data_IF_327535825315
#
_entry.id   IF_327535825315
#
_cell.length_a   1.000
_cell.length_b   1.000
_cell.length_c   1.000
_cell.angle_alpha   90.00
_cell.angle_beta   90.00
_cell.angle_gamma   90.00
#
_symmetry.space_group_name_H-M   'P 1'
#
loop_
_entity.id
_entity.type
_entity.pdbx_description
1 polymer ?
#
# COMPACT_ATOMS: atom_id res chain seq x y z
N UNK A 1 -11.29 -14.63 -5.58
CA UNK A 1 -10.31 -14.66 -5.33
C UNK A 1 -9.48 -13.46 -7.14
N UNK A 2 -9.38 -14.27 -7.74
CA UNK A 2 -8.77 -13.50 -9.41
C UNK A 2 -9.68 -12.29 -9.69
N UNK A 3 -10.80 -12.44 -9.68
CA UNK A 3 -11.72 -11.44 -9.88
C UNK A 3 -11.61 -10.19 -9.35
N UNK A 4 -11.06 -9.86 -7.87
CA UNK A 4 -10.82 -8.82 -7.13
C UNK A 4 -9.26 -8.54 -7.42
N UNK A 5 -8.13 -9.59 -7.74
CA UNK A 5 -7.24 -9.02 -7.80
C UNK A 5 -6.84 -8.82 -9.07
N UNK A 6 -7.67 -8.84 -10.29
CA UNK A 6 -8.16 -8.25 -11.74
C UNK A 6 -8.38 -6.47 -11.52
N UNK A 7 -8.90 -5.97 -10.55
CA UNK A 7 -9.51 -4.68 -10.31
C UNK A 7 -7.92 -4.03 -9.90
N UNK A 8 -7.05 -4.50 -9.49
CA UNK A 8 -5.84 -4.04 -9.36
C UNK A 8 -4.59 -4.21 -10.62
N UNK A 9 -4.97 -5.16 -11.58
CA UNK A 9 -4.26 -5.59 -12.36
C UNK A 9 -3.23 -4.13 -13.43
N UNK A 10 -3.70 -3.47 -13.03
CA UNK A 10 -3.40 -2.06 -13.74
C UNK A 10 -2.60 -1.28 -12.87
N UNK A 11 -2.86 -1.74 -11.83
CA UNK A 11 -2.01 -0.44 -10.44
C UNK A 11 -0.67 -0.66 -10.49
N UNK A 12 -0.15 0.47 -10.55
CA UNK A 12 1.39 0.84 -10.40
C UNK A 12 1.51 1.88 -9.15
N UNK A 13 2.70 1.87 -8.72
CA UNK A 13 2.96 2.96 -7.77
C UNK A 13 3.77 3.76 -8.86
N UNK A 14 3.74 5.19 -8.71
CA UNK A 14 4.69 6.32 -8.56
C UNK A 14 4.87 7.74 -8.00
N UNK A 15 5.87 8.28 -8.03
CA UNK A 15 6.58 9.73 -7.21
C UNK A 15 5.60 10.45 -8.39
N UNK A 16 4.80 11.38 -7.50
CA UNK A 16 4.34 12.89 -8.71
C UNK A 16 4.90 14.30 -7.92
N UNK A 17 5.11 15.28 -8.55
CA UNK A 17 5.52 16.47 -7.65
C UNK A 17 4.57 16.98 -7.13
N UNK A 18 4.66 17.25 -5.79
CA UNK A 18 3.32 17.42 -4.80
C UNK A 18 4.32 18.96 -3.79
N UNK A 19 3.43 20.12 -3.68
CA UNK A 19 3.79 20.58 -2.67
C UNK A 19 3.97 20.45 -1.20
N UNK A 20 4.52 21.17 -0.28
CA UNK A 20 4.94 21.02 1.25
C UNK A 20 3.30 21.08 1.55
N UNK A 21 3.06 20.12 2.51
CA UNK A 21 2.11 20.48 3.68
C UNK A 21 2.63 21.43 4.39
N UNK A 22 1.41 22.48 5.03
CA UNK A 22 1.75 23.36 5.91
C UNK A 22 2.09 22.92 7.16
N UNK A 23 2.48 21.37 7.51
CA UNK A 23 2.26 20.94 8.48
C UNK A 23 3.99 20.55 8.66
N UNK A 24 4.48 20.09 7.49
CA UNK A 24 5.74 19.52 7.33
C UNK A 24 7.37 20.06 7.63
N UNK A 25 7.84 19.40 8.66
CA UNK A 25 9.20 19.74 8.58
C UNK A 25 10.11 20.12 7.54
N UNK A 26 10.44 21.39 7.41
CA UNK A 26 11.35 21.40 6.23
C UNK A 26 12.76 22.01 6.71
N UNK A 27 12.51 22.37 8.01
CA UNK A 27 14.44 22.97 8.60
C UNK A 27 15.23 22.27 7.57
N UNK A 28 16.31 22.80 7.39
CA UNK A 28 17.42 22.69 6.76
C UNK A 28 17.53 22.19 4.91
N UNK A 29 16.17 21.94 4.54
CA UNK A 29 16.01 21.44 3.49
C UNK A 29 16.69 22.03 2.20
N UNK A 30 16.78 23.70 2.13
CA UNK A 30 17.69 24.56 1.21
C UNK A 30 18.81 24.19 1.06
N UNK A 31 19.04 24.36 2.63
CA UNK A 31 20.90 23.97 2.87
C UNK A 31 21.52 22.64 2.32
N UNK A 32 20.97 21.47 2.89
CA UNK A 32 20.88 20.15 2.16
C UNK A 32 20.81 20.05 0.46
N UNK A 33 20.38 20.80 -0.22
CA UNK A 33 19.64 20.72 -1.27
C UNK A 33 21.02 21.08 -1.97
N UNK A 34 22.03 22.49 -1.67
CA UNK A 34 22.53 23.38 -1.68
C UNK A 34 23.71 22.36 -1.80
N UNK A 35 24.07 21.83 -0.58
CA UNK A 35 25.22 21.03 -0.49
C UNK A 35 25.12 19.59 -0.86
N UNK A 36 23.83 19.08 -1.57
CA UNK A 36 23.73 18.10 -2.75
C UNK A 36 24.41 18.34 -3.81
N UNK A 37 23.85 19.70 -4.87
CA UNK A 37 23.81 20.18 -5.50
C UNK A 37 26.12 20.28 -5.77
N UNK A 38 26.75 20.97 -4.92
CA UNK A 38 27.94 21.44 -4.44
C UNK A 38 28.52 19.98 -4.84
N UNK A 39 28.25 19.02 -4.59
CA UNK A 39 29.35 17.61 -4.05
C UNK A 39 28.97 16.91 -5.40
N UNK A 40 27.57 16.90 -5.47
CA UNK A 40 27.74 16.38 -7.37
C UNK A 40 28.46 17.27 -8.49
N UNK A 41 28.38 18.21 -8.74
CA UNK A 41 29.25 19.22 -9.15
C UNK A 41 30.78 19.24 -9.55
N UNK A 42 31.30 19.58 -8.55
CA UNK A 42 32.63 18.68 -7.63
C UNK A 42 32.85 17.60 -7.70
N UNK A 43 31.95 16.53 -8.13
CA UNK A 43 32.02 15.28 -8.43
C UNK A 43 32.29 14.99 -10.22
N UNK A 44 31.42 15.58 -10.62
CA UNK A 44 31.35 16.08 -12.37
C UNK A 44 32.61 16.93 -12.73
N UNK A 45 32.66 18.02 -12.15
CA UNK A 45 34.37 18.07 -12.53
C UNK A 45 35.58 17.19 -12.27
N UNK A 46 35.69 16.49 -10.99
CA UNK A 46 36.75 15.54 -11.00
C UNK A 46 36.88 14.52 -12.18
N UNK A 47 35.48 13.85 -12.72
CA UNK A 47 35.68 13.12 -13.51
C UNK A 47 35.91 13.78 -14.70
N UNK A 48 35.57 14.70 -15.17
CA UNK A 48 35.82 15.29 -16.53
C UNK A 48 36.97 15.70 -16.44
N UNK A 49 38.42 16.01 -15.11
CA UNK A 49 39.84 16.33 -15.58
C UNK A 49 39.97 15.10 -15.60
N UNK A 50 39.77 13.90 -15.74
CA UNK A 50 40.32 12.56 -15.23
C UNK A 50 41.06 12.77 -17.02
N UNK A 51 42.19 12.27 -17.43
CA UNK A 51 42.99 11.65 -18.44
C UNK A 51 42.14 11.10 -19.61
N UNK A 52 42.07 11.28 -21.16
CA UNK A 52 41.16 10.46 -21.74
C UNK A 52 41.54 8.82 -21.74
N UNK A 53 42.99 8.67 -21.90
CA UNK A 53 43.37 7.24 -21.63
C UNK A 53 44.06 7.30 -19.99
N UNK A 54 43.70 6.28 -19.41
CA UNK A 54 43.95 5.99 -18.23
C UNK A 54 45.21 4.44 -17.62
N UNK A 55 45.59 5.73 -17.27
CA UNK A 55 47.21 5.07 -17.33
C UNK A 55 47.70 4.61 -15.53
N UNK A 56 47.29 5.31 -14.96
CA UNK A 56 47.57 5.13 -13.44
C UNK A 56 46.54 4.43 -12.53
N UNK A 57 46.65 3.93 -12.19
CA UNK A 57 46.15 2.85 -10.67
C UNK A 57 44.85 3.61 -9.92
N UNK A 58 45.50 5.15 -9.75
CA UNK A 58 44.82 6.54 -9.18
C UNK A 58 43.72 7.12 -9.88
N UNK A 59 43.89 6.91 -11.64
CA UNK A 59 42.73 7.54 -12.27
C UNK A 59 41.77 6.38 -12.60
N UNK A 60 41.70 4.88 -13.01
CA UNK A 60 40.97 4.48 -12.79
C UNK A 60 39.92 3.91 -10.95
N UNK A 61 40.94 4.07 -10.12
CA UNK A 61 40.23 4.22 -8.82
C UNK A 61 38.99 5.60 -8.49
N UNK A 62 40.15 6.43 -9.08
CA UNK A 62 39.16 7.98 -9.39
C UNK A 62 37.97 8.05 -9.89
N UNK A 63 37.93 7.33 -11.34
CA UNK A 63 36.63 7.13 -12.08
C UNK A 63 35.69 6.08 -11.71
N UNK A 64 35.98 4.84 -11.27
CA UNK A 64 35.30 4.07 -10.34
C UNK A 64 34.39 4.42 -8.97
N UNK A 65 35.05 5.14 -8.16
CA UNK A 65 34.27 6.20 -7.28
C UNK A 65 33.92 7.20 -7.89
N UNK A 66 34.31 7.65 -8.70
CA UNK A 66 33.52 9.05 -9.39
C UNK A 66 31.91 8.29 -10.00
N UNK A 67 31.70 7.31 -10.64
CA UNK A 67 30.56 6.77 -11.47
C UNK A 67 29.50 6.12 -10.47
N UNK A 68 30.40 5.63 -9.61
CA UNK A 68 29.64 5.18 -8.20
C UNK A 68 28.73 6.24 -7.37
N UNK A 69 29.69 7.65 -7.62
CA UNK A 69 28.97 8.99 -6.34
C UNK A 69 28.02 9.28 -7.52
N UNK A 70 28.37 9.63 -8.81
CA UNK A 70 27.36 10.44 -9.93
C UNK A 70 25.72 9.44 -10.23
N UNK A 71 26.08 7.94 -9.02
CA UNK A 71 24.80 6.95 -9.53
C UNK A 71 24.19 7.62 -8.24
N UNK A 72 25.10 7.79 -6.90
CA UNK A 72 24.24 7.92 -5.69
C UNK A 72 23.76 9.41 -5.79
N UNK A 73 23.96 10.39 -6.45
CA UNK A 73 23.91 11.69 -6.37
C UNK A 73 22.42 11.60 -7.44
N UNK A 74 22.69 11.05 -8.56
CA UNK A 74 21.48 11.04 -9.27
C UNK A 74 20.05 10.57 -8.43
N UNK A 75 20.56 9.13 -7.52
CA UNK A 75 19.35 8.61 -6.52
C UNK A 75 19.22 9.59 -5.97
N UNK A 76 19.67 10.51 -5.17
CA UNK A 76 19.40 10.90 -3.75
C UNK A 76 18.86 12.52 -4.37
N UNK A 77 19.34 13.53 -5.96
CA UNK A 77 18.61 14.40 -6.63
C UNK A 77 16.78 14.52 -6.54
N UNK A 78 16.07 13.17 -6.39
CA UNK A 78 14.56 13.36 -6.06
C UNK A 78 14.19 13.72 -4.76
N UNK A 79 14.84 13.48 -3.77
CA UNK A 79 15.20 13.78 -2.04
C UNK A 79 14.89 15.31 -1.89
N UNK A 80 15.30 16.29 -2.78
CA UNK A 80 15.68 17.63 -2.69
C UNK A 80 14.40 18.01 -3.52
N UNK A 81 13.51 17.47 -3.94
CA UNK A 81 11.81 17.70 -4.92
C UNK A 81 10.65 17.49 -3.26
N UNK A 82 9.82 18.32 -3.11
CA UNK A 82 8.66 17.76 -2.48
C UNK A 82 7.88 16.66 -3.51
N UNK A 83 7.76 15.28 -3.16
CA UNK A 83 7.17 14.78 -4.36
C UNK A 83 5.97 13.89 -3.14
N UNK A 84 4.81 13.30 -3.52
CA UNK A 84 3.82 12.46 -2.98
C UNK A 84 3.70 10.85 -3.79
N UNK A 85 3.73 9.98 -2.72
CA UNK A 85 3.95 8.86 -3.54
C UNK A 85 2.15 8.37 -4.06
N UNK A 86 2.10 7.69 -4.97
CA UNK A 86 0.81 7.91 -5.65
C UNK A 86 0.76 6.32 -6.30
N UNK A 87 -0.63 5.98 -6.00
CA UNK A 87 -0.90 4.66 -7.18
C UNK A 87 -1.37 5.40 -8.26
N UNK A 88 -1.26 4.97 -9.86
CA UNK A 88 -2.10 4.96 -10.78
C UNK A 88 -2.44 4.20 -12.01
N UNK A 89 -2.96 4.20 -12.65
CA UNK A 89 -3.06 3.31 -14.04
C UNK A 89 -2.41 3.04 -14.70
N UNK A 90 -1.48 2.01 -15.44
CA UNK A 90 -0.56 2.56 -16.20
C UNK A 90 -0.51 1.07 -16.84
N UNK A 91 0.35 0.86 -17.99
CA UNK A 91 0.60 -0.40 -19.08
C UNK A 91 2.00 -0.95 -18.15
N UNK A 92 2.25 -2.53 -17.96
CA UNK A 92 2.43 -3.08 -17.43
C UNK A 92 4.16 -2.90 -18.25
N UNK A 93 5.10 -2.81 -17.52
CA UNK A 93 6.32 -2.76 -18.10
C UNK A 93 6.80 -3.98 -17.97
N UNK A 94 7.75 -4.42 -19.34
CA UNK A 94 8.35 -5.64 -19.54
C UNK A 94 9.52 -5.30 -18.67
N UNK A 95 9.91 -6.27 -17.44
CA UNK A 95 10.73 -6.30 -17.10
C UNK A 95 12.27 -7.15 -17.58
N UNK A 96 12.90 -6.12 -18.41
CA UNK A 96 14.40 -6.35 -19.29
C UNK A 96 15.48 -6.81 -18.41
N UNK A 97 15.37 -6.40 -17.17
CA UNK A 97 16.64 -7.00 -16.04
C UNK A 97 16.35 -7.32 -14.49
N UNK A 98 16.40 -8.77 -14.07
CA UNK A 98 16.26 -8.37 -12.52
C UNK A 98 17.38 -7.51 -11.78
N UNK A 99 18.39 -7.28 -12.33
CA UNK A 99 18.95 -6.13 -11.38
C UNK A 99 18.25 -4.82 -11.10
N UNK A 100 17.76 -5.26 -10.52
CA UNK A 100 16.31 -4.06 -9.85
C UNK A 100 17.88 -2.92 -9.59
N UNK A 101 17.20 -1.66 -10.55
CA UNK A 101 17.51 -0.22 -10.18
C UNK A 101 16.56 -0.33 -9.56
N UNK A 102 16.15 0.66 -8.08
CA UNK A 102 14.89 1.18 -7.98
C UNK A 102 14.08 2.04 -8.84
N UNK A 103 13.43 1.57 -9.23
CA UNK A 103 12.27 1.81 -10.28
C UNK A 103 11.36 3.07 -9.76
N UNK A 104 11.71 4.78 -10.43
CA UNK A 104 11.24 5.61 -10.30
C UNK A 104 9.89 5.84 -11.51
N UNK A 105 8.84 5.03 -11.42
CA UNK A 105 8.11 5.12 -12.44
C UNK A 105 7.40 6.33 -12.89
N UNK A 106 7.78 6.79 -14.06
CA UNK A 106 6.88 8.54 -14.26
C UNK A 106 5.77 8.14 -14.69
N UNK A 107 5.11 8.67 -14.30
CA UNK A 107 3.33 8.45 -14.52
C UNK A 107 3.22 9.14 -16.08
N UNK A 108 2.84 8.33 -17.22
CA UNK A 108 2.18 8.41 -18.54
C UNK A 108 1.15 8.73 -18.88
N UNK A 109 0.68 10.12 -18.30
CA UNK A 109 -1.01 10.27 -18.53
C UNK A 109 -1.11 10.45 -20.08
N UNK A 110 -0.32 10.16 -20.60
CA UNK A 110 -0.44 10.21 -22.23
C UNK A 110 -1.23 9.30 -23.04
N UNK A 111 -0.42 7.94 -22.23
CA UNK A 111 -0.56 6.73 -22.94
C UNK A 111 -1.58 6.26 -22.82
N UNK A 112 -2.26 5.47 -23.72
CA UNK A 112 -3.82 4.87 -23.59
C UNK A 112 -3.55 3.37 -22.75
N UNK A 113 -4.08 3.36 -22.02
CA UNK A 113 -4.02 2.15 -20.91
C UNK A 113 -4.91 0.82 -21.21
N UNK A 114 -3.89 -0.28 -21.89
CA UNK A 114 -4.38 -1.44 -22.46
C UNK A 114 -4.54 -2.45 -21.33
N UNK A 115 -5.65 -2.61 -21.07
CA UNK A 115 -6.52 -3.45 -19.91
C UNK A 115 -5.62 -5.11 -19.44
N UNK A 116 -4.83 -4.75 -18.66
CA UNK A 116 -4.17 -6.28 -18.56
C UNK A 116 -5.05 -7.46 -18.20
N UNK A 117 -5.14 -8.41 -19.41
CA UNK A 117 -5.72 -9.57 -19.21
C UNK A 117 -5.24 -10.60 -17.57
N UNK A 118 -6.33 -11.44 -16.62
CA UNK A 118 -6.21 -11.92 -15.53
C UNK A 118 -6.96 -12.95 -15.86
N UNK A 119 -6.56 -13.92 -15.37
CA UNK A 119 -6.51 -15.01 -15.02
C UNK A 119 -6.59 -15.93 -13.93
N UNK A 120 -7.19 -17.67 -14.08
CA UNK A 120 -7.42 -18.14 -12.64
C UNK A 120 -6.28 -18.77 -13.40
N UNK A 121 -5.88 -18.98 -12.35
CA UNK A 121 -3.86 -19.66 -12.11
C UNK A 121 -4.27 -21.19 -11.68
N UNK A 122 -3.78 -21.89 -12.50
CA UNK A 122 -4.22 -23.33 -12.74
C UNK A 122 -3.20 -23.95 -11.13
N UNK A 123 -3.69 -24.24 -10.28
CA UNK A 123 -2.77 -25.00 -8.90
C UNK A 123 -1.56 -23.66 -8.80
N UNK A 124 -1.98 -22.40 -8.83
CA UNK A 124 -1.79 -21.03 -8.29
C UNK A 124 -0.39 -20.72 -9.09
N UNK A 125 -0.01 -21.61 -10.16
CA UNK A 125 1.29 -21.48 -11.27
C UNK A 125 0.95 -20.35 -12.22
N UNK A 126 2.06 -19.64 -12.07
CA UNK A 126 1.88 -18.59 -13.20
C UNK A 126 2.27 -18.32 -14.38
N UNK A 127 2.51 -19.65 -15.02
CA UNK A 127 2.65 -20.14 -15.58
C UNK A 127 2.03 -20.79 -16.70
N UNK A 128 0.59 -21.56 -15.66
CA UNK A 128 -0.48 -21.82 -16.55
C UNK A 128 -2.05 -21.46 -16.26
N UNK A 129 -1.85 -19.98 -17.11
CA UNK A 129 -3.44 -19.37 -16.92
C UNK A 129 -4.25 -20.37 -17.68
N UNK A 130 -5.41 -20.30 -16.81
CA UNK A 130 -6.55 -21.20 -17.51
C UNK A 130 -7.83 -20.00 -17.63
N UNK A 131 -8.96 -19.76 -16.96
CA UNK A 131 -9.94 -19.13 -18.04
C UNK A 131 -9.61 -17.38 -17.43
N UNK A 132 -9.87 -16.87 -18.48
CA UNK A 132 -10.35 -15.42 -18.00
C UNK A 132 -10.76 -14.56 -17.37
N UNK A 133 -10.54 -13.80 -16.42
CA UNK A 133 -11.51 -13.05 -15.25
C UNK A 133 -11.72 -11.77 -14.95
N UNK A 134 -12.64 -11.05 -14.86
CA UNK A 134 -13.14 -9.98 -15.06
C UNK A 134 -13.26 -9.63 -13.90
N UNK A 135 -12.84 -8.32 -13.62
CA UNK A 135 -12.73 -7.17 -11.96
C UNK A 135 -14.48 -7.76 -11.77
N UNK A 136 -14.19 -7.93 -10.28
CA UNK A 136 -15.10 -8.26 -9.59
C UNK A 136 -14.66 -8.43 -7.93
N UNK A 137 -15.71 -7.86 -7.42
CA UNK A 137 -15.84 -8.41 -5.76
C UNK A 137 -15.90 -9.40 -5.33
N UNK A 138 -16.10 -9.51 -3.73
CA UNK A 138 -16.19 -11.50 -3.39
C UNK A 138 -17.68 -11.60 -3.39
N UNK A 139 -18.47 -12.61 -3.99
CA UNK A 139 -19.62 -12.82 -4.36
C UNK A 139 -20.10 -13.47 -2.97
N UNK A 140 -19.25 -13.93 -2.29
CA UNK A 140 -20.02 -14.60 -0.93
C UNK A 140 -20.64 -13.57 0.13
N UNK A 141 -20.93 -12.34 -0.25
CA UNK A 141 -20.94 -11.36 0.88
C UNK A 141 -22.58 -11.27 0.34
N UNK A 142 -23.29 -11.19 -0.76
CA UNK A 142 -24.34 -11.13 -1.75
C UNK A 142 -24.51 -9.68 -2.25
N UNK A 143 -23.94 -8.56 -1.93
CA UNK A 143 -24.04 -7.53 -2.55
C UNK A 143 -22.69 -7.72 -3.86
N UNK A 144 -23.71 -7.23 -4.63
CA UNK A 144 -23.28 -7.03 -6.05
C UNK A 144 -22.05 -5.69 -6.85
N UNK A 145 -20.88 -5.64 -6.74
CA UNK A 145 -19.90 -4.37 -7.07
C UNK A 145 -20.23 -4.47 -8.48
N UNK A 146 -20.40 -3.10 -8.84
CA UNK A 146 -20.43 -2.66 -10.04
C UNK A 146 -19.09 -1.83 -10.66
N UNK A 147 -18.00 -2.90 -10.68
CA UNK A 147 -17.10 -2.64 -11.27
C UNK A 147 -16.65 -2.35 -12.80
N UNK A 148 -16.25 -1.65 -13.05
CA UNK A 148 -16.29 -1.05 -14.46
C UNK A 148 -15.15 -2.53 -15.44
N UNK A 149 -15.11 -2.55 -16.50
CA UNK A 149 -14.50 -3.57 -17.31
C UNK A 149 -13.14 -2.59 -17.86
N UNK A 150 -13.46 -1.36 -17.84
CA UNK A 150 -12.46 -0.22 -18.11
C UNK A 150 -11.44 -0.05 -17.16
N UNK A 151 -10.13 -0.20 -17.00
CA UNK A 151 -9.24 0.11 -15.80
C UNK A 151 -9.68 1.23 -15.17
N UNK A 152 -10.22 2.41 -15.31
CA UNK A 152 -10.63 3.39 -14.54
C UNK A 152 -11.54 3.24 -13.93
N UNK A 153 -11.29 3.75 -12.46
CA UNK A 153 -12.54 3.52 -11.84
C UNK A 153 -12.92 2.16 -10.68
N UNK A 154 -11.94 1.29 -11.37
CA UNK A 154 -12.19 -0.23 -10.45
C UNK A 154 -12.20 0.15 -9.01
N UNK A 155 -10.76 0.80 -8.76
CA UNK A 155 -10.13 0.94 -7.14
C UNK A 155 -11.42 1.64 -6.40
N UNK A 156 -11.80 2.74 -7.00
CA UNK A 156 -13.12 3.67 -6.69
C UNK A 156 -14.65 2.56 -6.60
N UNK A 157 -14.77 2.39 -7.13
CA UNK A 157 -15.60 1.09 -7.11
C UNK A 157 -15.80 -0.15 -6.09
N UNK A 158 -14.44 -0.80 -6.47
CA UNK A 158 -14.07 -1.46 -5.48
C UNK A 158 -14.01 -0.71 -4.09
N UNK A 159 -13.70 0.63 -3.49
CA UNK A 159 -13.46 1.14 -2.24
C UNK A 159 -15.18 1.43 -1.91
N UNK A 160 -16.12 1.59 -3.14
CA UNK A 160 -17.40 1.96 -2.22
C UNK A 160 -18.08 0.71 -1.97
N UNK A 161 -18.01 -0.44 -3.05
CA UNK A 161 -17.89 -1.86 -2.37
C UNK A 161 -17.79 -2.30 -0.64
N UNK A 162 -16.50 -1.79 -0.40
CA UNK A 162 -15.82 -1.75 1.03
C UNK A 162 -16.88 -1.15 1.85
N UNK A 163 -16.93 -0.23 1.87
CA UNK A 163 -17.41 0.73 2.74
C UNK A 163 -19.19 0.77 2.31
N UNK A 164 -19.98 -0.14 1.41
CA UNK A 164 -20.98 0.52 1.69
C UNK A 164 -21.69 -0.93 2.67
N UNK A 165 -23.01 0.01 2.98
CA UNK A 165 -24.02 -0.23 3.98
C UNK A 165 -24.10 -1.59 4.05
N UNK A 166 -24.66 -2.30 3.44
CA UNK A 166 -25.12 -3.51 3.35
C UNK A 166 -24.05 -4.40 2.96
N UNK A 167 -22.61 -4.01 2.97
CA UNK A 167 -21.49 -4.80 2.99
C UNK A 167 -21.51 -5.48 4.52
N UNK A 168 -21.86 -6.41 4.81
CA UNK A 168 -21.87 -7.24 6.16
C UNK A 168 -20.26 -7.35 6.78
N UNK A 169 -19.66 -7.96 6.08
CA UNK A 169 -17.91 -8.39 6.48
C UNK A 169 -17.06 -6.89 7.08
N UNK A 170 -17.53 -5.95 6.42
CA UNK A 170 -16.20 -4.90 6.34
C UNK A 170 -15.77 -4.42 7.73
N UNK A 171 -17.38 -4.05 8.31
CA UNK A 171 -17.76 -3.59 9.37
C UNK A 171 -17.16 -4.83 10.96
N UNK A 172 -17.43 -6.11 10.73
CA UNK A 172 -17.51 -6.92 11.61
C UNK A 172 -16.10 -7.24 11.61
N UNK A 173 -15.30 -7.08 10.83
CA UNK A 173 -13.99 -7.88 10.71
C UNK A 173 -12.78 -6.20 11.65
N UNK A 174 -13.00 -5.15 11.20
CA UNK A 174 -12.73 -4.07 11.81
C UNK A 174 -13.04 -4.06 13.17
N UNK A 175 -14.17 -4.24 13.35
CA UNK A 175 -14.83 -4.33 14.83
C UNK A 175 -14.52 -5.26 15.69
N UNK A 176 -14.01 -6.66 15.11
CA UNK A 176 -13.08 -7.87 15.78
C UNK A 176 -11.75 -7.72 16.06
N UNK A 177 -11.14 -6.83 15.06
CA UNK A 177 -10.00 -6.85 15.15
C UNK A 177 -9.95 -5.85 16.69
N UNK A 178 -10.78 -4.46 16.50
CA UNK A 178 -10.31 -3.48 17.95
C UNK A 178 -10.64 -4.37 18.99
N UNK A 179 -11.35 -4.91 18.59
CA UNK A 179 -11.90 -5.45 20.09
C UNK A 179 -10.92 -6.58 20.96
N UNK A 180 -10.11 -7.72 19.36
CA UNK A 180 -9.15 -8.33 19.78
C UNK A 180 -8.01 -7.52 21.02
N UNK A 181 -7.42 -6.26 19.97
CA UNK A 181 -6.55 -5.65 20.88
C UNK A 181 -6.66 -5.13 22.17
N UNK A 182 -8.20 -5.24 22.48
CA UNK A 182 -9.11 -4.24 23.89
C UNK A 182 -8.86 -5.77 24.43
N UNK A 183 -9.01 -7.12 24.32
CA UNK A 183 -9.71 -8.44 25.26
C UNK A 183 -8.28 -9.53 25.06
N UNK A 184 -7.39 -9.49 23.90
CA UNK A 184 -6.23 -10.48 23.95
C UNK A 184 -6.70 -11.21 22.67
N UNK A 185 -8.29 -11.15 22.61
CA UNK A 185 -8.83 -12.07 21.74
C UNK A 185 -10.25 -11.70 20.85
N UNK A 186 -10.66 -11.82 19.93
CA UNK A 186 -11.60 -11.40 19.16
C UNK A 186 -12.82 -12.39 18.89
N UNK A 187 -14.01 -11.35 18.84
CA UNK A 187 -15.38 -11.98 19.38
C UNK A 187 -15.47 -13.22 18.31
N UNK A 188 -14.63 -13.09 17.35
CA UNK A 188 -14.82 -14.27 16.23
C UNK A 188 -13.22 -14.59 16.43
N UNK A 189 -12.78 -15.83 16.84
CA UNK A 189 -11.95 -16.05 17.44
C UNK A 189 -10.32 -16.65 16.41
N UNK A 190 -11.11 -16.41 14.92
CA UNK A 190 -9.71 -17.09 13.86
C UNK A 190 -10.66 -15.17 13.33
N UNK A 191 -9.41 -14.20 13.61
CA UNK A 191 -9.40 -12.92 13.34
C UNK A 191 -9.14 -12.65 11.79
N UNK A 192 -8.36 -13.36 10.73
CA UNK A 192 -7.86 -13.70 9.58
C UNK A 192 -9.02 -14.24 9.04
N UNK A 193 -9.45 -15.35 9.16
CA UNK A 193 -10.62 -15.90 8.77
C UNK A 193 -11.67 -16.36 9.08
N UNK A 194 -12.87 -15.14 8.32
CA UNK A 194 -14.20 -14.82 8.39
C UNK A 194 -15.64 -15.99 7.56
N UNK A 195 -14.32 -16.42 7.09
CA UNK A 195 -15.34 -17.81 6.24
C UNK A 195 -15.88 -18.83 6.82
N UNK A 196 -15.98 -20.01 5.94
CA UNK A 196 -16.52 -21.44 6.30
C UNK A 196 -15.67 -22.09 7.41
N UNK A 197 -14.66 -22.01 7.04
CA UNK A 197 -13.21 -22.55 7.48
C UNK A 197 -13.10 -21.82 9.20
N UNK A 198 -13.40 -20.48 9.00
CA UNK A 198 -13.16 -19.92 10.80
C UNK A 198 -13.58 -20.36 11.64
N UNK A 199 -13.09 -19.70 13.01
CA UNK A 199 -14.35 -19.84 14.08
C UNK A 199 -15.54 -19.09 14.03
N UNK A 200 -16.56 -19.66 14.53
CA UNK A 200 -17.86 -18.81 14.83
C UNK A 200 -17.28 -17.94 15.97
N UNK A 201 -18.38 -16.41 15.54
CA UNK A 201 -18.43 -16.03 16.84
C UNK A 201 -19.07 -16.38 18.17
N UNK A 202 -18.22 -15.84 19.11
CA UNK A 202 -18.94 -16.24 20.91
C UNK A 202 -20.18 -15.63 21.01
N UNK A 203 -20.20 -14.25 20.56
CA UNK A 203 -21.49 -13.55 21.01
C UNK A 203 -21.59 -12.87 19.51
N UNK A 204 -22.58 -13.53 18.66
CA UNK A 204 -22.71 -12.45 17.12
C UNK A 204 -23.34 -11.58 17.22
N UNK A 205 -24.39 -11.30 17.72
CA UNK A 205 -25.17 -10.30 17.98
C UNK A 205 -24.62 -9.43 18.79
N UNK A 206 -23.50 -9.16 19.41
CA UNK A 206 -22.59 -8.12 19.79
C UNK A 206 -21.75 -7.86 18.81
N UNK A 207 -21.25 -8.89 18.30
CA UNK A 207 -20.58 -8.38 16.85
C UNK A 207 -21.18 -7.25 16.07
N UNK A 208 -22.78 -7.81 15.74
CA UNK A 208 -23.26 -7.70 14.71
C UNK A 208 -23.98 -6.03 15.50
N UNK A 209 -23.85 -5.82 16.46
CA UNK A 209 -24.15 -4.29 17.43
C UNK A 209 -23.11 -3.73 17.16
N UNK A 210 -21.95 -4.05 17.62
CA UNK A 210 -20.86 -3.62 17.44
C UNK A 210 -20.33 -2.85 15.92
N UNK A 211 -20.83 -3.80 14.87
CA UNK A 211 -20.63 -3.28 13.53
C UNK A 211 -21.10 -2.21 13.37
N UNK A 212 -22.71 -2.22 13.39
CA UNK A 212 -23.91 -1.46 13.13
C UNK A 212 -23.39 0.17 13.77
N UNK A 213 -23.32 0.27 15.01
CA UNK A 213 -22.87 1.05 15.41
C UNK A 213 -21.30 1.70 14.83
N UNK A 214 -20.70 1.05 14.56
CA UNK A 214 -19.22 1.50 14.04
C UNK A 214 -19.31 2.36 12.51
N UNK A 215 -20.27 1.72 11.70
CA UNK A 215 -20.95 2.48 10.96
C UNK A 215 -21.74 3.67 10.76
N UNK A 216 -22.86 3.74 12.20
CA UNK A 216 -23.30 4.78 12.56
C UNK A 216 -22.56 6.03 13.21
N UNK A 217 -21.31 5.50 13.52
CA UNK A 217 -20.44 6.57 14.18
C UNK A 217 -19.90 7.22 13.15
N UNK A 218 -19.95 6.68 11.92
CA UNK A 218 -19.22 7.64 10.42
C UNK A 218 -17.81 6.86 10.67
N UNK A 219 -17.42 5.35 10.97
CA UNK A 219 -16.71 4.53 11.17
C UNK A 219 -15.51 5.16 11.60
N UNK A 220 -15.34 5.89 12.60
CA UNK A 220 -14.89 6.42 13.64
C UNK A 220 -14.30 5.55 14.35
N UNK A 221 -13.00 5.34 14.46
CA UNK A 221 -12.39 3.74 15.20
C UNK A 221 -12.00 4.65 16.45
N UNK A 222 -12.43 6.14 17.15
CA UNK A 222 -12.09 6.68 18.16
C UNK A 222 -13.53 6.78 18.88
N UNK A 223 -14.59 6.39 18.35
CA UNK A 223 -15.77 6.37 18.88
C UNK A 223 -15.70 4.68 19.20
N UNK A 224 -15.03 3.97 18.69
CA UNK A 224 -15.65 2.41 19.20
C UNK A 224 -14.50 2.53 19.94
N UNK A 225 -13.13 2.43 20.32
CA UNK A 225 -12.45 2.56 21.33
C UNK A 225 -13.18 3.18 22.49
N UNK A 226 -13.56 4.39 22.73
CA UNK A 226 -14.11 4.75 23.65
C UNK A 226 -15.66 4.11 24.25
N UNK A 227 -16.40 3.64 23.10
CA UNK A 227 -17.19 2.25 23.28
C UNK A 227 -16.96 1.35 24.17
N UNK A 228 -16.12 0.59 23.57
CA UNK A 228 -15.37 -0.82 24.43
C UNK A 228 -14.95 -0.37 25.48
N UNK A 229 -14.09 0.91 25.90
CA UNK A 229 -13.35 1.22 26.96
C UNK A 229 -14.39 1.56 28.14
N UNK A 230 -15.13 2.26 27.94
CA UNK A 230 -16.21 2.73 28.60
C UNK A 230 -17.54 1.74 28.85
N UNK A 231 -17.72 0.66 28.39
CA UNK A 231 -18.01 -0.85 28.86
C UNK A 231 -18.26 -1.24 30.44
N UNK A 232 -19.26 -1.71 30.69
CA UNK A 232 -18.38 -2.47 31.91
C UNK A 232 -17.88 -3.50 32.00
N UNK A 233 -18.08 -4.30 30.57
CA UNK A 233 -17.57 -5.48 30.61
C UNK A 233 -15.85 -4.72 30.77
N UNK A 234 -15.03 -3.90 30.17
CA UNK A 234 -13.57 -3.41 29.85
C UNK A 234 -13.34 -3.25 31.20
N UNK A 235 -14.30 -2.29 32.01
CA UNK A 235 -13.85 -1.86 33.62
C UNK A 235 -14.08 -3.16 34.73
N UNK A 236 -14.41 -4.42 34.60
CA UNK A 236 -14.20 -5.33 35.52
C UNK A 236 -12.51 -5.36 35.61
N UNK A 237 -12.04 -5.77 37.03
CA UNK A 237 -10.79 -6.52 37.42
C UNK A 237 -10.40 -7.62 36.59
N UNK A 238 -8.95 -7.97 36.28
CA UNK A 238 -8.80 -8.85 35.62
C UNK A 238 -8.57 -10.00 36.73
N UNK A 239 -8.73 -9.84 38.11
CA UNK A 239 -8.43 -10.52 39.26
C UNK A 239 -9.02 -10.67 39.92
N UNK A 240 -9.37 -11.71 40.70
CA UNK A 240 -10.26 -11.98 41.85
C UNK A 240 -10.11 -12.72 42.97
N UNK A 241 -9.76 -11.90 44.20
CA UNK A 241 -9.45 -12.59 45.40
C UNK A 241 -9.69 -14.07 45.54
N UNK A 242 -10.74 -14.38 45.52
CA UNK A 242 -11.08 -15.86 45.20
C UNK A 242 -11.08 -16.67 43.95
N UNK A 243 -10.31 -16.29 43.13
CA UNK A 243 -9.85 -17.37 42.14
C UNK A 243 -8.23 -17.82 42.54
N UNK A 244 -8.37 -18.99 42.36
CA UNK A 244 -7.36 -19.77 43.22
C UNK A 244 -6.71 -20.26 41.52
#
# INVERSE_FOLDING_TARGET
YYSMQAVFANTQFAEVNAAFQSGENTDGFETHKKNHELRNDENKRMLGGLPKERVSPNDFGRERLGRKWSKLFSWGHDRYRPIAYTVYNGNPRPQKNVSSRLFKPKVNSAARIVPEKTAILTGGDLFSPADPVEPGALSVVGLKADIPREVNGRRTALAKWITHKDNSLTARVMVNCVWQYHFGRGLAGSPNNFGATGKKPTHPDLLDWLASEFMAKGWSVKELHRLIMTSETYRRASTHPDID
#
